data_IF_982059925695
#
_entry.id   IF_982059925695
#
_cell.length_a   1.000
_cell.length_b   1.000
_cell.length_c   1.000
_cell.angle_alpha   90.00
_cell.angle_beta   90.00
_cell.angle_gamma   90.00
#
_symmetry.space_group_name_H-M   'P 1'
#
loop_
_entity.id
_entity.type
_entity.pdbx_description
1 polymer ?
#
# COMPACT_ATOMS: atom_id res chain seq x y z
N UNK A 1 -6.34 5.07 7.82
CA UNK A 1 -5.34 5.62 8.64
C UNK A 1 -5.91 6.90 8.29
N UNK A 2 -6.03 7.65 8.58
CA UNK A 2 -5.91 9.19 8.50
C UNK A 2 -4.64 10.10 7.60
N UNK A 3 -4.61 9.99 6.62
CA UNK A 3 -3.53 10.30 5.67
C UNK A 3 -4.14 11.80 5.07
N UNK A 4 -3.22 12.68 5.69
CA UNK A 4 -3.30 14.19 5.20
C UNK A 4 -3.20 14.15 3.66
N UNK A 5 -1.58 14.30 3.35
CA UNK A 5 -1.54 14.67 1.82
C UNK A 5 -0.75 13.22 1.06
N UNK A 6 -1.06 13.06 0.27
CA UNK A 6 -0.32 12.41 -0.56
C UNK A 6 -0.18 12.35 -1.96
N UNK A 7 0.82 11.41 -2.71
CA UNK A 7 0.95 11.73 -4.34
C UNK A 7 1.13 10.44 -4.19
N UNK A 8 0.49 9.88 -5.83
CA UNK A 8 0.51 8.46 -6.31
C UNK A 8 1.40 8.20 -7.60
N UNK A 9 1.68 6.94 -7.90
CA UNK A 9 1.82 6.60 -9.29
C UNK A 9 1.68 5.32 -9.32
N UNK A 10 1.38 4.80 -10.70
CA UNK A 10 1.36 3.73 -11.10
C UNK A 10 2.98 3.27 -11.83
N UNK A 11 2.95 2.08 -11.61
CA UNK A 11 4.40 1.31 -12.20
C UNK A 11 3.97 0.07 -13.16
N UNK A 12 4.47 -0.10 -13.59
CA UNK A 12 4.83 -1.85 -14.35
C UNK A 12 5.32 -2.73 -12.89
N UNK A 13 4.56 -3.96 -13.01
CA UNK A 13 5.02 -4.54 -12.48
C UNK A 13 6.58 -5.60 -12.95
N UNK A 14 7.97 -5.27 -12.51
CA UNK A 14 9.35 -5.12 -12.72
C UNK A 14 9.60 -6.87 -13.19
N UNK A 15 8.68 -7.75 -12.95
CA UNK A 15 9.39 -9.28 -13.01
C UNK A 15 7.69 -9.39 -14.16
N UNK A 16 6.87 -8.90 -14.05
CA UNK A 16 6.11 -9.50 -15.23
C UNK A 16 5.44 -7.77 -16.22
N UNK A 17 6.68 -7.88 -16.99
CA UNK A 17 6.66 -6.17 -17.86
C UNK A 17 5.31 -6.49 -18.68
N UNK A 18 4.81 -7.75 -18.88
CA UNK A 18 3.75 -7.97 -20.17
C UNK A 18 2.45 -7.96 -19.31
N UNK A 19 2.73 -7.45 -17.98
CA UNK A 19 1.00 -7.81 -17.26
C UNK A 19 0.20 -6.45 -17.83
N UNK A 20 -1.20 -6.80 -17.71
CA UNK A 20 -2.13 -5.89 -18.28
C UNK A 20 -2.25 -4.92 -16.76
N UNK A 21 -1.90 -5.41 -15.79
CA UNK A 21 -2.21 -4.79 -14.06
C UNK A 21 -1.09 -3.71 -14.12
N UNK A 22 -1.02 -2.98 -12.80
CA UNK A 22 -0.04 -2.13 -12.69
C UNK A 22 0.18 -2.37 -10.83
N UNK A 23 1.71 -1.56 -10.43
CA UNK A 23 1.19 -1.34 -8.78
C UNK A 23 1.13 -0.30 -8.85
N UNK A 24 0.09 0.57 -7.79
CA UNK A 24 -0.02 1.69 -7.44
C UNK A 24 1.09 1.51 -6.20
N UNK A 25 1.83 2.91 -6.31
CA UNK A 25 2.80 3.59 -4.59
C UNK A 25 1.94 5.03 -4.53
N UNK A 26 1.24 4.76 -2.97
CA UNK A 26 1.29 5.58 -2.49
C UNK A 26 2.03 6.28 -1.90
N UNK A 27 2.76 7.70 -1.80
CA UNK A 27 3.44 7.81 -0.46
C UNK A 27 3.25 9.11 0.00
N UNK A 28 3.50 9.50 1.16
CA UNK A 28 2.99 10.44 1.80
C UNK A 28 4.21 11.01 2.87
N UNK A 29 4.04 12.25 3.16
CA UNK A 29 4.79 13.14 4.44
C UNK A 29 4.87 12.68 5.40
N UNK A 30 3.89 11.66 6.21
CA UNK A 30 4.41 11.62 7.68
C UNK A 30 4.93 10.11 7.62
N UNK A 31 5.88 10.09 8.84
CA UNK A 31 6.25 8.96 8.98
C UNK A 31 5.78 8.26 9.96
N UNK A 32 5.23 7.17 9.66
CA UNK A 32 4.59 6.07 10.65
C UNK A 32 5.13 4.61 11.15
N UNK A 33 6.13 5.16 10.86
CA UNK A 33 7.14 3.91 11.29
C UNK A 33 6.96 3.02 13.06
N UNK A 34 6.66 4.33 13.83
CA UNK A 34 6.45 3.80 15.36
C UNK A 34 5.01 3.38 15.14
N UNK A 35 3.94 3.66 14.41
CA UNK A 35 2.71 3.06 14.58
C UNK A 35 2.61 1.74 14.14
N UNK A 36 3.87 1.33 12.67
CA UNK A 36 3.16 -0.32 12.05
C UNK A 36 3.23 -1.23 13.22
N UNK A 37 3.63 -1.11 14.03
CA UNK A 37 3.63 -2.31 15.62
C UNK A 37 1.95 -2.21 15.70
N UNK A 38 1.23 -1.46 15.92
CA UNK A 38 -0.09 -1.22 16.12
C UNK A 38 -1.15 -1.48 14.94
N UNK A 39 -0.56 -0.98 14.20
CA UNK A 39 -1.40 -0.85 12.50
C UNK A 39 -1.27 -2.09 12.54
N UNK A 40 -0.18 -3.39 12.70
CA UNK A 40 -0.16 -4.85 12.39
C UNK A 40 -1.12 -5.66 13.48
N UNK A 41 -0.73 -5.16 15.07
CA UNK A 41 -1.98 -6.04 15.94
C UNK A 41 -3.53 -5.60 15.74
N UNK A 42 -3.44 -4.95 14.72
CA UNK A 42 -5.33 -4.54 13.96
C UNK A 42 -5.60 -4.95 12.82
N UNK A 43 -4.33 -5.68 12.19
CA UNK A 43 -5.18 -6.05 10.39
C UNK A 43 -4.69 -8.13 10.68
N UNK A 44 -6.31 -8.33 10.93
CA UNK A 44 -5.92 -9.64 10.82
C UNK A 44 -5.16 -10.29 9.70
N UNK A 45 -4.56 -11.75 9.62
CA UNK A 45 -3.81 -12.20 8.70
C UNK A 45 -2.48 -11.35 7.94
N UNK A 46 -2.55 -10.68 8.13
CA UNK A 46 -0.80 -9.60 8.22
C UNK A 46 0.46 -9.92 8.57
N UNK A 47 1.31 -10.02 7.85
CA UNK A 47 2.85 -10.47 8.35
C UNK A 47 3.27 -8.92 8.68
N UNK A 48 4.08 -9.08 9.88
CA UNK A 48 4.63 -7.79 10.24
C UNK A 48 5.95 -8.43 11.37
N UNK A 49 6.85 -8.52 10.82
CA UNK A 49 8.78 -8.99 11.13
C UNK A 49 9.32 -7.60 11.91
N UNK A 50 9.19 -7.43 13.17
CA UNK A 50 10.05 -6.45 13.94
C UNK A 50 10.99 -5.96 13.58
N UNK A 51 11.13 -4.52 13.06
CA UNK A 51 12.53 -4.06 12.34
C UNK A 51 12.31 -3.86 10.67
N UNK A 52 11.51 -4.97 10.09
CA UNK A 52 11.43 -4.55 8.58
C UNK A 52 10.49 -3.72 8.02
N UNK A 53 9.97 -2.91 8.67
CA UNK A 53 9.67 -1.23 8.48
C UNK A 53 8.71 -1.98 7.01
N UNK A 54 7.58 -2.97 7.34
CA UNK A 54 6.60 -3.55 6.29
C UNK A 54 5.71 -4.51 6.90
N UNK A 55 4.39 -4.26 6.44
CA UNK A 55 3.37 -4.57 7.05
C UNK A 55 2.74 -5.28 5.63
N UNK A 56 2.82 -6.66 5.25
CA UNK A 56 2.08 -7.51 3.97
C UNK A 56 1.06 -8.16 4.28
N UNK A 57 0.15 -7.88 3.39
CA UNK A 57 -1.45 -8.71 4.05
C UNK A 57 -2.13 -8.46 2.57
N UNK A 58 -2.74 -9.44 2.00
CA UNK A 58 -4.19 -9.54 0.91
C UNK A 58 -5.44 -8.96 1.23
N UNK A 59 -5.65 -8.14 0.72
CA UNK A 59 -7.05 -7.59 0.80
C UNK A 59 -8.02 -7.54 -1.24
N UNK A 60 -8.80 -7.91 -0.65
CA UNK A 60 -9.75 -7.74 -1.89
C UNK A 60 -8.94 -8.28 -3.16
N UNK A 61 -8.12 -9.45 -3.04
CA UNK A 61 -7.00 -10.11 -4.21
C UNK A 61 -5.87 -8.87 -4.42
N UNK A 62 -5.63 -8.03 -3.62
CA UNK A 62 -4.85 -6.55 -3.56
C UNK A 62 -3.35 -6.92 -2.65
N UNK A 63 -2.28 -7.56 -2.84
CA UNK A 63 -1.26 -7.30 -2.18
C UNK A 63 -0.82 -6.28 -1.95
N UNK A 64 -1.10 -5.59 -0.49
CA UNK A 64 -0.94 -4.17 0.21
C UNK A 64 0.34 -4.44 1.22
N UNK A 65 1.65 -3.79 0.65
CA UNK A 65 2.00 -3.44 1.91
C UNK A 65 2.38 -2.21 2.50
N UNK A 66 2.45 -1.51 3.68
CA UNK A 66 2.44 -0.97 4.26
C UNK A 66 3.85 -0.16 4.87
N UNK A 67 4.61 0.70 4.34
CA UNK A 67 5.56 0.97 4.76
C UNK A 67 5.91 2.51 5.79
N UNK A 68 7.07 2.78 5.84
CA UNK A 68 6.87 4.40 7.03
C UNK A 68 6.10 5.51 6.68
N UNK A 69 6.12 5.80 4.78
CA UNK A 69 6.11 6.49 4.39
C UNK A 69 5.17 6.43 3.01
N UNK A 70 4.73 5.06 2.66
CA UNK A 70 4.45 4.59 1.48
C UNK A 70 3.36 2.96 1.45
N UNK A 71 2.51 3.37 0.92
CA UNK A 71 1.36 2.17 0.86
C UNK A 71 1.91 1.62 -0.67
N UNK A 72 1.80 0.13 -1.04
CA UNK A 72 2.15 -0.47 -2.39
C UNK A 72 0.95 -1.69 -2.33
N UNK A 73 0.35 -0.87 -3.53
CA UNK A 73 -1.08 -1.96 -3.89
C UNK A 73 -1.25 -2.84 -4.97
N UNK A 74 -0.79 -3.93 -5.13
CA UNK A 74 -0.67 -4.55 -6.38
C UNK A 74 -2.23 -4.69 -7.51
N UNK A 75 -1.85 -5.12 -8.51
CA UNK A 75 -2.97 -5.85 -9.65
C UNK A 75 -3.97 -4.43 -9.73
N UNK A 76 -3.57 -3.20 -9.71
CA UNK A 76 -4.20 -2.15 -10.40
C UNK A 76 -4.47 -2.09 -11.90
N UNK A 77 -5.60 -1.89 -11.85
CA UNK A 77 -5.98 -2.10 -13.80
C UNK A 77 -5.63 -0.45 -14.51
N UNK A 78 -6.35 0.66 -13.84
CA UNK A 78 -6.01 1.99 -14.66
C UNK A 78 -6.22 2.74 -13.37
N UNK A 79 -5.67 4.37 -13.67
CA UNK A 79 -5.76 5.39 -13.08
C UNK A 79 -6.58 5.70 -11.83
N UNK A 80 -8.12 5.10 -12.94
CA UNK A 80 -9.26 5.62 -12.17
C UNK A 80 -9.68 4.64 -11.03
N UNK A 81 -9.46 3.30 -10.95
CA UNK A 81 -8.95 2.26 -9.54
C UNK A 81 -8.14 2.66 -8.61
N UNK A 82 -6.67 3.26 -9.30
CA UNK A 82 -5.92 3.96 -8.39
C UNK A 82 -6.53 4.90 -7.22
N UNK A 83 -7.47 5.87 -8.13
CA UNK A 83 -8.02 6.96 -7.37
C UNK A 83 -8.98 6.57 -6.35
N UNK A 84 -9.65 5.50 -6.77
CA UNK A 84 -10.47 4.93 -5.77
C UNK A 84 -9.98 3.94 -4.71
N UNK A 85 -8.68 3.24 -4.89
CA UNK A 85 -7.87 3.02 -3.88
C UNK A 85 -7.19 3.72 -2.68
N UNK A 86 -6.95 4.90 -3.42
CA UNK A 86 -5.98 5.69 -2.59
C UNK A 86 -7.01 6.74 -1.52
N UNK A 87 -8.31 6.67 -1.93
CA UNK A 87 -9.32 7.53 -1.23
C UNK A 87 -9.99 6.60 -0.32
N UNK A 88 -9.98 4.81 -0.58
CA UNK A 88 -10.25 4.10 0.71
C UNK A 88 -8.91 4.01 1.84
N UNK A 89 -7.42 4.39 1.34
CA UNK A 89 -6.57 4.00 2.36
C UNK A 89 -6.26 5.30 2.87
N UNK A 90 -7.27 6.33 2.54
CA UNK A 90 -6.75 7.55 3.24
C UNK A 90 -7.38 7.36 4.59
N UNK A 91 -8.78 7.11 4.66
CA UNK A 91 -9.40 6.84 5.77
C UNK A 91 -9.31 6.03 6.84
#
# INVERSE_FOLDING_TARGET
MRIKDYKFQLINIECLPTSVHLNLIMNFDEDIKDLLPYIAARLPGCTYIHGTDVINFTERYHIVAIKPREITITRVKDEKQARELCEYWKD
#
